data_IF_212553481247
#
_entry.id   IF_212553481247
#
_cell.length_a   1.000
_cell.length_b   1.000
_cell.length_c   1.000
_cell.angle_alpha   90.00
_cell.angle_beta   90.00
_cell.angle_gamma   90.00
#
_symmetry.space_group_name_H-M   'P 1'
#
loop_
_entity.id
_entity.type
_entity.pdbx_description
1 polymer ?
#
# COMPACT_ATOMS: atom_id res chain seq x y z
N UNK A 1 -15.24 -18.47 3.65
CA UNK A 1 -14.45 -17.33 2.61
C UNK A 1 -14.05 -16.18 4.20
N UNK A 2 -12.90 -15.34 3.75
CA UNK A 2 -12.32 -14.59 4.65
C UNK A 2 -12.49 -13.33 4.16
N UNK A 3 -12.98 -12.34 4.76
CA UNK A 3 -12.34 -11.14 4.76
C UNK A 3 -11.11 -11.02 4.90
N UNK A 4 -10.57 -10.08 4.31
CA UNK A 4 -9.18 -9.57 4.28
C UNK A 4 -9.04 -8.68 6.32
N UNK A 5 -8.65 -9.50 7.27
CA UNK A 5 -8.53 -8.89 8.63
C UNK A 5 -7.40 -7.89 8.15
N UNK A 6 -7.32 -6.99 8.29
CA UNK A 6 -6.50 -5.81 7.95
C UNK A 6 -5.84 -5.23 9.62
N UNK A 7 -4.46 -6.00 9.74
CA UNK A 7 -4.25 -5.34 11.24
C UNK A 7 -3.00 -3.89 11.19
N UNK A 8 -4.15 -2.94 11.65
CA UNK A 8 -3.19 -1.49 12.11
C UNK A 8 -1.93 -1.87 11.75
N UNK A 9 -0.89 -1.30 11.72
CA UNK A 9 0.53 -0.84 11.51
C UNK A 9 0.84 0.26 11.96
N UNK A 10 1.69 0.75 13.09
CA UNK A 10 2.02 2.01 13.15
C UNK A 10 3.01 2.37 12.04
N UNK A 11 3.09 3.42 11.22
CA UNK A 11 3.98 3.29 10.04
C UNK A 11 5.62 3.85 10.91
N UNK A 12 5.48 3.91 12.06
CA UNK A 12 7.00 3.85 12.82
C UNK A 12 7.85 2.94 13.20
N UNK A 13 6.94 1.77 13.09
CA UNK A 13 7.39 0.70 13.66
C UNK A 13 7.85 -0.26 12.02
N UNK A 14 7.22 0.76 11.23
CA UNK A 14 7.91 -0.37 9.97
C UNK A 14 9.94 0.35 9.86
N UNK A 15 10.90 -0.50 9.03
CA UNK A 15 12.10 -0.35 9.02
C UNK A 15 12.70 1.31 8.48
N UNK A 16 13.44 1.41 9.31
CA UNK A 16 13.98 2.77 9.22
C UNK A 16 14.42 3.09 7.85
N UNK A 17 15.11 2.43 7.32
CA UNK A 17 15.19 2.46 5.58
C UNK A 17 14.00 3.36 5.18
N UNK A 18 12.90 2.97 5.38
CA UNK A 18 11.63 3.54 4.12
C UNK A 18 11.96 5.17 4.66
N UNK A 19 12.50 5.64 5.71
CA UNK A 19 12.37 6.95 6.27
C UNK A 19 13.41 7.48 5.31
N UNK A 20 14.66 7.13 5.42
CA UNK A 20 16.06 7.07 5.09
C UNK A 20 16.79 6.90 4.00
N UNK A 21 16.18 6.23 3.16
CA UNK A 21 16.81 5.88 2.16
C UNK A 21 15.79 5.90 0.97
N UNK A 22 16.15 6.00 -0.63
CA UNK A 22 15.41 6.13 -1.82
C UNK A 22 14.52 5.01 -1.79
N UNK A 23 13.58 4.72 -1.76
CA UNK A 23 12.46 3.61 -2.16
C UNK A 23 11.95 3.37 -3.33
N UNK A 24 12.26 1.83 -4.21
CA UNK A 24 11.17 1.78 -5.52
C UNK A 24 10.06 0.92 -4.93
N UNK A 25 8.59 1.11 -4.91
CA UNK A 25 7.76 0.07 -5.21
C UNK A 25 7.73 -0.30 -6.32
N UNK A 26 7.88 -1.89 -6.54
CA UNK A 26 7.49 -2.76 -7.78
C UNK A 26 6.55 -3.86 -7.93
N UNK A 27 5.52 -3.21 -8.57
CA UNK A 27 5.00 -4.61 -8.51
C UNK A 27 4.81 -5.44 -9.33
N UNK A 28 4.53 -6.89 -8.71
CA UNK A 28 5.12 -8.19 -9.30
C UNK A 28 4.14 -8.93 -9.65
N UNK A 29 2.62 -7.88 -10.37
CA UNK A 29 1.77 -8.29 -10.90
C UNK A 29 1.58 -7.10 -11.97
N UNK A 30 0.51 -7.32 -12.87
CA UNK A 30 -0.09 -6.39 -13.82
C UNK A 30 -0.92 -5.01 -12.82
N UNK A 31 -0.93 -3.74 -13.32
CA UNK A 31 -1.99 -3.07 -12.41
C UNK A 31 -3.35 -3.68 -12.46
N UNK A 32 -3.59 -3.96 -13.69
CA UNK A 32 -5.04 -4.14 -14.01
C UNK A 32 -5.29 -5.78 -13.14
N UNK A 33 -4.91 -5.75 -12.28
CA UNK A 33 -5.53 -7.30 -11.52
C UNK A 33 -6.69 -7.22 -10.38
N UNK A 34 -7.41 -5.71 -10.63
CA UNK A 34 -8.07 -5.77 -10.08
C UNK A 34 -7.75 -4.85 -8.58
N UNK A 35 -8.54 -5.32 -7.46
CA UNK A 35 -8.68 -4.30 -6.06
C UNK A 35 -7.28 -4.92 -5.00
N UNK A 36 -6.38 -5.95 -6.08
CA UNK A 36 -5.14 -6.50 -4.98
C UNK A 36 -4.02 -6.00 -6.02
N UNK A 37 -3.30 -5.47 -5.99
CA UNK A 37 -1.93 -5.53 -6.65
C UNK A 37 -0.77 -5.92 -5.79
N UNK A 38 0.09 -7.03 -5.96
CA UNK A 38 1.15 -7.54 -5.35
C UNK A 38 2.29 -6.90 -5.64
N UNK A 39 3.16 -6.92 -4.50
CA UNK A 39 4.43 -6.04 -5.10
C UNK A 39 5.48 -5.69 -3.58
N UNK A 40 6.14 -5.29 -3.93
CA UNK A 40 7.57 -4.59 -2.78
C UNK A 40 8.12 -3.85 -2.81
N UNK A 41 8.44 -3.38 -1.62
CA UNK A 41 8.80 -1.82 -1.51
C UNK A 41 10.72 -2.54 -1.55
N UNK A 42 11.72 -1.52 -1.99
CA UNK A 42 13.09 -1.85 -2.29
C UNK A 42 13.72 -0.67 -2.06
N UNK A 43 14.90 -0.83 -1.16
CA UNK A 43 15.94 0.27 -1.44
C UNK A 43 16.38 0.54 -2.22
N UNK A 44 16.52 1.96 -2.86
CA UNK A 44 17.46 1.62 -4.55
C UNK A 44 19.21 1.69 -4.35
N UNK A 45 19.67 1.82 -2.87
CA UNK A 45 20.89 1.68 -2.95
C UNK A 45 21.60 0.55 -2.02
N UNK A 46 20.48 -0.39 -1.43
CA UNK A 46 20.44 -1.76 -1.53
C UNK A 46 19.63 -2.82 -1.39
N UNK A 47 19.46 -3.18 -2.69
CA UNK A 47 18.24 -4.19 -2.98
C UNK A 47 17.80 -5.56 -2.34
N UNK A 48 18.96 -5.79 -1.10
CA UNK A 48 18.67 -6.69 -0.27
C UNK A 48 17.55 -6.29 0.62
N UNK A 49 17.47 -4.97 1.09
CA UNK A 49 16.40 -4.07 1.83
C UNK A 49 15.40 -4.23 0.81
N UNK A 50 14.30 -5.28 1.36
CA UNK A 50 12.82 -5.62 1.05
C UNK A 50 11.73 -5.55 2.02
N UNK A 51 10.87 -5.42 1.24
CA UNK A 51 9.44 -5.73 2.23
C UNK A 51 8.90 -6.06 1.44
N UNK A 52 8.08 -7.29 1.44
CA UNK A 52 6.40 -7.18 0.35
C UNK A 52 5.92 -6.26 1.13
N UNK A 53 5.12 -5.34 0.32
CA UNK A 53 4.08 -4.64 -0.13
C UNK A 53 3.33 -4.57 -0.58
N UNK A 54 1.56 -4.97 -0.67
CA UNK A 54 0.84 -4.74 -1.66
C UNK A 54 -0.07 -3.76 -1.56
N UNK A 55 -0.48 -3.49 -2.55
CA UNK A 55 -1.63 -2.19 -2.83
C UNK A 55 -3.10 -3.07 -2.78
N UNK A 56 -3.53 -2.36 -1.96
CA UNK A 56 -5.06 -2.68 -1.70
C UNK A 56 -6.20 -1.91 -1.59
N UNK A 57 -7.01 -1.83 -2.64
CA UNK A 57 -8.57 -1.29 -2.52
C UNK A 57 -9.88 -1.58 -1.98
N UNK A 58 -10.47 -1.18 -1.76
CA UNK A 58 -11.17 -1.65 -0.28
C UNK A 58 -12.87 -1.69 -0.78
N UNK A 59 -12.88 -0.92 -2.04
CA UNK A 59 -14.96 -0.73 -2.18
C UNK A 59 -15.07 -1.84 -3.46
N UNK A 60 -14.21 -2.68 -3.67
CA UNK A 60 -14.42 -4.02 -4.39
C UNK A 60 -15.81 -4.74 -3.26
N UNK A 61 -16.98 -4.80 -3.86
CA UNK A 61 -17.63 -6.21 -2.54
C UNK A 61 -18.37 -7.03 -3.47
N UNK A 62 -18.11 -7.61 -4.30
CA UNK A 62 -18.53 -8.82 -6.01
C UNK A 62 -17.22 -9.56 -5.67
N UNK A 63 -17.06 -10.55 -5.68
CA UNK A 63 -18.64 -11.61 -4.92
C UNK A 63 -19.08 -11.45 -3.61
N UNK A 64 -17.83 -11.23 -3.00
CA UNK A 64 -18.09 -10.71 -1.43
C UNK A 64 -17.40 -9.66 -1.41
N UNK A 65 -17.32 -8.57 0.25
CA UNK A 65 -16.41 -7.50 0.59
C UNK A 65 -14.77 -7.69 1.10
N UNK A 66 -14.09 -7.34 0.10
CA UNK A 66 -12.43 -7.53 0.38
C UNK A 66 -12.44 -6.86 1.94
N UNK A 67 -12.78 -6.19 2.51
CA UNK A 67 -12.92 -5.76 4.01
C UNK A 67 -14.14 -5.61 4.95
N UNK A 68 -14.12 -6.10 6.14
CA UNK A 68 -15.00 -5.30 6.80
C UNK A 68 -15.86 -3.87 6.66
N UNK A 69 -16.90 -3.58 7.42
CA UNK A 69 -16.91 -1.73 7.12
C UNK A 69 -16.37 -1.46 7.91
N UNK A 70 -16.03 -1.51 9.30
CA UNK A 70 -15.21 -1.04 10.47
C UNK A 70 -13.80 -0.86 9.48
N UNK A 71 -13.11 -1.69 8.64
CA UNK A 71 -12.08 -1.31 8.08
C UNK A 71 -12.31 -0.39 6.91
N UNK A 72 -12.76 -0.93 6.19
CA UNK A 72 -13.32 0.55 4.84
C UNK A 72 -13.68 1.76 5.30
N UNK A 73 -14.61 2.07 6.69
CA UNK A 73 -14.51 3.61 7.19
C UNK A 73 -13.16 3.99 7.31
N UNK A 74 -12.26 3.21 8.00
CA UNK A 74 -10.98 3.72 8.66
C UNK A 74 -10.14 4.00 7.47
N UNK A 75 -9.49 3.70 6.57
CA UNK A 75 -9.56 3.61 5.17
C UNK A 75 -9.99 4.66 4.57
N UNK A 76 -11.22 4.94 4.52
CA UNK A 76 -11.77 6.24 3.95
C UNK A 76 -11.39 7.48 4.77
N UNK A 77 -11.65 7.71 6.20
CA UNK A 77 -11.08 8.55 6.52
C UNK A 77 -9.33 9.10 6.76
N UNK A 78 -8.65 8.08 7.19
CA UNK A 78 -7.52 8.20 6.72
C UNK A 78 -6.83 8.63 5.80
N UNK A 79 -7.99 8.21 4.47
CA UNK A 79 -7.45 8.61 3.10
C UNK A 79 -7.86 10.24 2.65
N UNK A 80 -9.10 10.08 3.79
CA UNK A 80 -9.57 11.62 3.67
C UNK A 80 -8.63 12.88 4.15
N UNK A 81 -8.03 11.82 5.37
CA UNK A 81 -6.60 13.13 5.93
C UNK A 81 -5.55 13.38 5.53
N UNK A 82 -5.27 13.04 4.58
CA UNK A 82 -4.28 12.81 3.60
C UNK A 82 -3.17 11.51 3.98
N UNK A 83 -3.84 10.84 4.58
CA UNK A 83 -2.38 9.96 5.51
C UNK A 83 -3.37 8.53 4.27
N UNK A 84 -2.00 7.51 4.52
CA UNK A 84 -2.58 6.08 4.05
C UNK A 84 -2.95 5.07 5.00
N UNK A 85 -3.42 4.24 4.95
CA UNK A 85 -4.15 2.92 6.09
C UNK A 85 -2.47 1.90 6.01
N UNK A 86 -1.70 1.74 6.79
CA UNK A 86 -0.70 0.67 6.92
C UNK A 86 -1.07 -0.36 7.49
N UNK A 87 -1.46 -1.81 7.17
CA UNK A 87 -1.87 -3.03 7.92
C UNK A 87 -1.65 -3.87 7.33
N UNK A 88 -1.50 -4.93 8.10
CA UNK A 88 -1.01 -6.57 7.66
C UNK A 88 -2.14 -7.46 7.54
N UNK A 89 -2.19 -7.86 6.18
CA UNK A 89 -2.83 -9.12 5.70
C UNK A 89 -2.38 -10.63 5.64
N UNK A 90 -2.86 -10.88 6.68
CA UNK A 90 -1.94 -12.30 7.20
C UNK A 90 -0.36 -12.30 7.22
N UNK A 91 0.46 -12.16 6.69
CA UNK A 91 1.97 -11.88 6.59
C UNK A 91 2.82 -11.08 5.53
N UNK A 92 2.29 -9.97 4.81
CA UNK A 92 1.73 -9.60 3.89
C UNK A 92 1.56 -7.92 4.19
N UNK A 93 2.75 -6.83 4.38
CA UNK A 93 2.44 -5.25 4.36
C UNK A 93 1.30 -5.19 3.13
N UNK A 94 0.35 -4.16 3.44
CA UNK A 94 -0.37 -3.56 2.49
C UNK A 94 -0.47 -2.45 2.84
N UNK A 95 -1.01 -1.31 1.92
CA UNK A 95 -1.12 0.17 1.44
C UNK A 95 -2.69 -0.11 1.21
N UNK A 96 -3.82 0.34 2.26
CA UNK A 96 -5.07 -0.23 1.89
C UNK A 96 -5.43 1.45 1.83
N UNK A 97 -6.30 1.33 0.39
CA UNK A 97 -6.70 2.72 -0.40
C UNK A 97 -8.22 2.66 -0.77
N UNK A 98 -9.17 4.15 -0.70
CA UNK A 98 -10.51 3.68 -1.89
C UNK A 98 -10.41 3.65 -3.12
N UNK A 99 -10.95 2.80 -3.32
CA UNK A 99 -11.80 2.38 -4.88
C UNK A 99 -11.43 1.04 -4.99
N UNK A 100 -11.86 0.32 -6.07
CA UNK A 100 -12.53 -0.85 -6.61
C UNK A 100 -10.93 -1.42 -7.84
N UNK A 101 -10.15 -0.48 -7.67
CA UNK A 101 -8.63 -1.19 -8.48
C UNK A 101 -7.74 -0.27 -8.17
N UNK A 102 -6.33 0.26 -8.76
CA UNK A 102 -4.99 0.93 -9.63
C UNK A 102 -5.03 1.47 -10.57
N UNK A 103 -4.66 2.97 -10.99
CA UNK A 103 -4.09 3.60 -11.94
C UNK A 103 -3.00 4.14 -11.23
N UNK A 104 -2.06 4.80 -11.86
CA UNK A 104 -0.56 4.98 -11.62
C UNK A 104 -0.72 5.88 -10.82
N UNK A 105 -1.48 7.25 -10.64
CA UNK A 105 -2.13 8.09 -9.93
C UNK A 105 -1.96 7.85 -8.52
N UNK A 106 -3.27 6.77 -8.25
CA UNK A 106 -3.32 6.37 -6.80
C UNK A 106 -2.29 5.45 -6.45
N UNK A 107 -1.20 5.06 -6.79
CA UNK A 107 -0.28 4.02 -6.57
C UNK A 107 0.76 5.27 -6.19
N UNK A 108 0.98 6.57 -6.84
CA UNK A 108 1.84 7.40 -6.39
C UNK A 108 1.48 8.02 -5.35
N UNK A 109 0.12 8.22 -5.22
CA UNK A 109 -0.91 8.59 -3.90
C UNK A 109 -0.08 7.83 -2.58
N UNK A 110 -1.10 7.04 -2.87
CA UNK A 110 -0.51 6.22 -2.13
C UNK A 110 1.07 5.87 -1.25
N UNK A 111 1.84 5.58 -2.39
CA UNK A 111 3.07 5.80 -2.04
C UNK A 111 3.92 7.00 -1.17
N UNK A 112 3.27 8.25 -1.76
CA UNK A 112 3.65 9.59 -1.13
C UNK A 112 2.95 9.96 0.37
N UNK A 113 1.97 9.00 0.51
CA UNK A 113 1.22 9.24 1.76
C UNK A 113 2.24 8.07 2.77
N UNK A 114 2.58 7.43 2.12
CA UNK A 114 3.51 6.14 3.06
C UNK A 114 4.73 7.28 3.47
N UNK A 115 5.12 7.63 2.54
CA UNK A 115 6.44 8.35 2.64
C UNK A 115 6.52 9.43 3.90
N UNK A 116 5.56 10.19 3.85
CA UNK A 116 4.97 11.34 4.79
C UNK A 116 5.10 10.59 5.83
N UNK A 117 4.19 9.37 6.37
CA UNK A 117 3.69 8.61 6.98
C UNK A 117 5.05 8.18 8.52
N UNK A 118 6.06 7.95 7.34
CA UNK A 118 7.56 6.82 8.00
C UNK A 118 8.42 8.27 8.06
N UNK A 119 8.13 9.48 7.89
CA UNK A 119 8.52 11.18 7.46
C UNK A 119 10.04 11.26 6.72
N UNK A 120 9.64 10.31 5.45
CA UNK A 120 10.30 10.45 4.26
C UNK A 120 9.88 11.77 3.69
N UNK A 121 10.09 12.16 2.60
CA UNK A 121 9.73 12.85 1.58
C UNK A 121 9.47 12.18 0.62
N UNK A 122 8.50 12.39 -0.15
CA UNK A 122 7.85 11.81 -1.21
C UNK A 122 8.73 11.66 -2.36
N UNK A 123 9.29 12.53 -2.48
CA UNK A 123 10.09 12.58 -3.87
C UNK A 123 11.27 11.52 -4.32
N UNK A 124 11.46 11.03 -2.62
CA UNK A 124 12.16 9.85 -2.47
C UNK A 124 11.34 8.43 -2.85
N UNK A 125 10.26 8.52 -3.18
CA UNK A 125 9.63 7.32 -3.81
C UNK A 125 9.00 7.12 -5.02
N UNK A 126 9.40 5.89 -6.03
CA UNK A 126 9.31 5.52 -6.84
C UNK A 126 8.04 4.93 -6.95
N UNK A 127 7.57 4.34 -8.07
CA UNK A 127 6.68 2.91 -8.73
C UNK A 127 7.44 2.84 -9.89
N UNK A 128 7.55 1.22 -10.07
CA UNK A 128 7.34 0.77 -10.82
C UNK A 128 6.62 -0.65 -11.41
N UNK A 129 6.04 -0.06 -12.38
CA UNK A 129 4.64 -0.72 -12.56
C UNK A 129 4.81 -1.50 -13.78
N UNK A 130 3.80 -2.57 -13.65
CA UNK A 130 3.46 -3.52 -14.91
C UNK A 130 2.01 -3.39 -15.19
N UNK A 131 1.99 -2.95 -16.87
CA UNK A 131 0.88 -2.46 -17.34
C UNK A 131 0.09 -3.92 -17.69
N UNK A 132 0.09 -5.09 -17.31
CA UNK A 132 -0.52 -6.08 -17.94
C UNK A 132 0.69 -7.18 -18.68
#
# INVERSE_FOLDING_TARGET
MQHAALTDIDPFDLPEWLGTSDVVWRADAGLRTGHLVEGRLTAADDPAQEIVCDLLAVDEAYPAPVVDDPTRLRVHQAWRHGQVMVGERGSRLALAVPGTGFGPELVLEALGRLARAVGARPERYAALLRLG
#
